data_IF_044694657703
#
_entry.id   IF_044694657703
#
_cell.length_a   1.000
_cell.length_b   1.000
_cell.length_c   1.000
_cell.angle_alpha   90.00
_cell.angle_beta   90.00
_cell.angle_gamma   90.00
#
_symmetry.space_group_name_H-M   'P 1'
#
loop_
_entity.id
_entity.type
_entity.pdbx_description
1 polymer ?
#
# COMPACT_ATOMS: atom_id res chain seq x y z
N UNK A 1 -12.77 37.42 15.27
CA UNK A 1 -12.23 36.74 14.40
C UNK A 1 -12.70 34.82 14.19
N UNK A 2 -13.00 34.71 13.11
CA UNK A 2 -13.17 33.71 12.75
C UNK A 2 -11.92 33.42 12.22
N UNK A 3 -10.90 32.14 13.18
CA UNK A 3 -10.16 31.08 12.65
C UNK A 3 -11.05 30.24 11.55
N UNK A 4 -10.77 30.84 10.50
CA UNK A 4 -10.99 29.31 9.60
C UNK A 4 -9.95 28.24 10.13
N UNK A 5 -10.81 27.12 10.33
CA UNK A 5 -10.32 25.76 10.48
C UNK A 5 -10.10 25.44 8.99
N UNK A 6 -9.13 25.59 8.71
CA UNK A 6 -8.77 24.70 7.45
C UNK A 6 -9.58 23.45 7.42
N UNK A 7 -9.91 22.92 6.71
CA UNK A 7 -10.66 21.42 6.79
C UNK A 7 -9.09 20.79 6.50
N UNK A 8 -8.58 20.05 7.63
CA UNK A 8 -7.03 19.18 7.77
C UNK A 8 -7.33 18.11 7.01
N UNK A 9 -6.51 18.44 5.60
CA UNK A 9 -6.88 17.06 4.95
C UNK A 9 -6.36 15.93 5.51
N UNK A 10 -7.65 14.84 5.13
CA UNK A 10 -7.68 13.27 5.61
C UNK A 10 -6.02 12.69 5.22
N UNK A 11 -5.16 12.26 6.25
CA UNK A 11 -3.84 11.57 6.19
C UNK A 11 -3.98 10.58 4.70
N UNK A 12 -4.92 9.96 4.86
CA UNK A 12 -5.67 9.15 3.95
C UNK A 12 -6.23 9.47 3.04
N UNK A 13 -5.81 8.85 1.51
CA UNK A 13 -7.47 9.38 0.82
C UNK A 13 -8.04 7.65 0.38
N UNK A 14 -9.48 7.95 0.55
CA UNK A 14 -10.57 7.31 0.18
C UNK A 14 -10.62 6.85 -1.54
N UNK A 15 -10.21 7.31 -2.29
CA UNK A 15 -10.45 7.56 -3.83
C UNK A 15 -9.03 6.75 -4.65
N UNK A 16 -9.90 6.15 -5.48
CA UNK A 16 -8.78 5.84 -6.71
C UNK A 16 -7.52 6.45 -6.87
N UNK A 17 -6.60 6.11 -7.18
CA UNK A 17 -5.18 6.48 -7.59
C UNK A 17 -5.35 8.06 -8.17
N UNK A 18 -6.19 7.53 -9.59
CA UNK A 18 -6.45 8.72 -10.31
C UNK A 18 -6.84 9.76 -10.08
N UNK A 19 -7.67 8.87 -9.11
CA UNK A 19 -9.00 10.42 -8.95
C UNK A 19 -8.44 11.18 -7.57
N UNK A 20 -7.39 10.73 -6.73
CA UNK A 20 -6.64 11.39 -5.79
C UNK A 20 -5.57 12.07 -6.08
N UNK A 21 -4.88 11.86 -7.37
CA UNK A 21 -3.85 12.36 -7.91
C UNK A 21 -4.42 13.80 -8.73
N UNK A 22 -5.56 13.74 -9.29
CA UNK A 22 -6.11 15.07 -10.08
C UNK A 22 -6.64 15.83 -8.83
N UNK A 23 -7.23 15.31 -8.06
CA UNK A 23 -7.55 16.18 -6.76
C UNK A 23 -6.51 17.11 -6.05
N UNK A 24 -5.48 16.21 -5.99
CA UNK A 24 -4.26 16.79 -5.00
C UNK A 24 -3.85 17.94 -6.35
N UNK A 25 -3.73 17.95 -7.51
CA UNK A 25 -2.92 18.63 -8.39
C UNK A 25 -4.20 20.27 -8.43
N UNK A 26 -5.39 19.73 -8.65
CA UNK A 26 -6.36 20.84 -8.32
C UNK A 26 -6.45 21.67 -7.20
N UNK A 27 -6.52 20.80 -6.00
CA UNK A 27 -6.21 21.36 -4.84
C UNK A 27 -4.95 22.28 -4.93
N UNK A 28 -3.56 21.96 -5.51
CA UNK A 28 -2.41 22.66 -5.44
C UNK A 28 -2.59 23.77 -6.39
N UNK A 29 -2.80 23.71 -7.56
CA UNK A 29 -3.13 24.64 -8.29
C UNK A 29 -2.03 24.27 -9.52
N UNK A 30 -1.53 22.73 -9.82
CA UNK A 30 -0.36 22.48 -10.59
C UNK A 30 -0.95 21.84 -11.81
N UNK A 31 -0.38 22.25 -12.96
CA UNK A 31 -0.67 21.80 -14.36
C UNK A 31 0.47 20.14 -14.30
N UNK A 32 0.21 19.61 -15.45
CA UNK A 32 0.94 18.46 -15.56
C UNK A 32 2.59 18.86 -15.96
N UNK A 33 2.65 19.96 -16.86
CA UNK A 33 3.56 20.78 -16.75
C UNK A 33 4.57 20.75 -15.55
N UNK A 34 4.14 21.32 -14.48
CA UNK A 34 4.64 21.92 -13.27
C UNK A 34 4.96 20.89 -12.65
N UNK A 35 4.25 19.45 -13.04
CA UNK A 35 4.15 18.21 -12.27
C UNK A 35 5.29 17.11 -12.46
N UNK A 36 5.38 17.24 -13.86
CA UNK A 36 6.00 16.71 -14.77
C UNK A 36 7.83 17.48 -14.45
N UNK A 37 8.08 18.84 -14.36
CA UNK A 37 9.07 19.39 -13.83
C UNK A 37 9.84 19.04 -12.54
N UNK A 38 8.66 18.73 -11.41
CA UNK A 38 8.86 18.57 -9.96
C UNK A 38 9.64 17.04 -9.90
N UNK A 39 8.69 16.05 -10.99
CA UNK A 39 8.65 14.73 -10.76
C UNK A 39 9.64 14.14 -11.67
N UNK A 40 10.47 14.75 -12.81
CA UNK A 40 10.85 14.09 -14.27
C UNK A 40 10.08 12.97 -14.59
N UNK A 41 8.67 13.02 -14.30
CA UNK A 41 7.89 12.64 -15.47
C UNK A 41 7.80 13.39 -17.17
N UNK A 42 7.13 12.70 -17.65
CA UNK A 42 6.22 13.25 -18.64
C UNK A 42 5.45 13.90 -18.21
N UNK A 43 4.70 14.80 -18.92
CA UNK A 43 3.19 15.58 -18.85
C UNK A 43 2.60 15.02 -19.43
N UNK A 44 2.55 13.73 -20.35
CA UNK A 44 1.94 12.98 -21.47
C UNK A 44 1.46 11.56 -20.17
N UNK A 45 2.59 11.59 -19.66
CA UNK A 45 2.55 10.38 -18.57
C UNK A 45 1.46 10.31 -17.37
N UNK A 46 1.81 11.64 -16.60
CA UNK A 46 0.83 12.17 -15.62
C UNK A 46 -0.53 12.34 -16.26
N UNK A 47 -0.82 13.21 -17.40
CA UNK A 47 -1.74 12.97 -18.07
C UNK A 47 -3.05 11.87 -18.05
N UNK A 48 -2.16 10.78 -18.32
CA UNK A 48 -2.91 9.00 -18.98
C UNK A 48 -2.68 8.81 -16.96
N UNK A 49 -1.98 8.68 -16.38
CA UNK A 49 -2.39 8.94 -15.11
C UNK A 49 -3.56 9.05 -13.89
N UNK A 50 -3.99 10.11 -14.25
CA UNK A 50 -5.31 10.95 -14.01
C UNK A 50 -6.31 10.74 -14.75
N UNK A 51 -6.38 9.75 -16.27
CA UNK A 51 -7.37 9.94 -16.50
C UNK A 51 -7.61 7.77 -16.55
N UNK A 52 -6.85 7.39 -15.89
CA UNK A 52 -6.89 6.24 -15.78
C UNK A 52 -6.50 5.67 -17.25
N UNK A 53 -5.77 5.76 -17.86
CA UNK A 53 -5.24 4.63 -19.28
C UNK A 53 -4.12 4.71 -18.74
N UNK A 54 -3.13 4.70 -17.87
CA UNK A 54 -2.46 3.54 -17.28
C UNK A 54 -2.68 3.33 -16.25
N UNK A 55 -1.82 1.73 -16.30
CA UNK A 55 -2.09 1.26 -14.77
C UNK A 55 -1.32 2.00 -13.61
N UNK A 56 -1.62 1.80 -12.15
CA UNK A 56 -1.09 2.57 -11.39
C UNK A 56 0.28 2.42 -11.04
N UNK A 57 1.00 3.22 -11.10
CA UNK A 57 2.43 3.19 -11.20
C UNK A 57 3.02 2.44 -10.19
N UNK A 58 4.31 1.90 -10.38
CA UNK A 58 4.99 0.98 -9.23
C UNK A 58 5.37 2.17 -7.81
N UNK A 59 5.93 1.89 -7.11
CA UNK A 59 5.94 2.25 -5.65
C UNK A 59 7.32 3.49 -5.76
N UNK A 60 7.84 3.38 -6.44
CA UNK A 60 9.21 4.41 -6.76
C UNK A 60 8.62 5.55 -7.14
N UNK A 61 7.82 5.37 -7.97
CA UNK A 61 6.55 6.57 -8.98
C UNK A 61 6.07 7.26 -7.92
N UNK A 62 5.49 6.54 -7.53
CA UNK A 62 4.40 6.91 -6.42
C UNK A 62 4.68 7.62 -5.54
N UNK A 63 6.44 7.44 -4.70
CA UNK A 63 6.99 8.45 -3.75
C UNK A 63 7.40 9.44 -4.08
N UNK A 64 7.85 9.51 -5.56
CA UNK A 64 8.30 10.63 -6.44
C UNK A 64 7.40 11.87 -6.66
N UNK A 65 6.01 10.97 -6.82
CA UNK A 65 4.63 11.92 -6.67
C UNK A 65 4.28 12.45 -5.35
N UNK A 66 4.32 11.58 -4.87
CA UNK A 66 3.95 12.06 -3.44
C UNK A 66 4.99 13.23 -2.45
N UNK A 67 6.19 13.12 -3.04
CA UNK A 67 7.09 14.37 -2.44
C UNK A 67 6.75 15.44 -3.23
N UNK A 68 6.61 15.44 -4.59
CA UNK A 68 6.29 16.54 -5.17
C UNK A 68 5.21 17.32 -4.50
N UNK A 69 4.29 16.27 -4.04
CA UNK A 69 2.53 16.91 -3.91
C UNK A 69 2.77 17.46 -2.32
N UNK A 70 3.69 17.24 -1.44
CA UNK A 70 3.97 17.46 -0.03
C UNK A 70 2.79 16.63 0.64
N UNK A 71 2.76 14.88 0.21
CA UNK A 71 1.96 14.10 0.46
C UNK A 71 3.13 12.49 1.11
N UNK A 72 2.49 12.43 2.13
CA UNK A 72 3.16 10.86 2.32
C UNK A 72 2.69 9.94 1.40
N UNK A 73 3.33 8.93 0.88
CA UNK A 73 3.29 7.93 -0.26
C UNK A 73 1.61 6.73 0.32
N UNK A 74 1.94 6.65 1.71
CA UNK A 74 0.47 6.03 1.93
C UNK A 74 -0.49 6.64 1.67
N UNK A 75 -0.47 8.22 1.73
CA UNK A 75 -1.88 9.06 1.00
C UNK A 75 -2.97 7.94 0.04
N UNK A 76 -1.85 7.33 -0.92
CA UNK A 76 -2.81 6.48 -2.31
C UNK A 76 -2.87 5.48 -1.55
N UNK A 77 -3.96 5.26 -1.78
CA UNK A 77 -4.76 3.64 -1.38
C UNK A 77 -4.21 2.63 -1.80
N UNK A 78 -3.78 2.56 -2.94
CA UNK A 78 -3.04 1.55 -4.13
C UNK A 78 -1.98 1.65 -3.01
N UNK A 79 -1.10 2.32 -2.74
CA UNK A 79 -0.04 2.07 -1.88
C UNK A 79 -0.10 1.48 -0.71
N UNK A 80 -1.30 1.62 -0.08
CA UNK A 80 -1.73 0.82 1.05
C UNK A 80 -1.86 -0.38 0.97
N UNK A 81 -2.45 -0.77 -0.10
CA UNK A 81 -3.23 -1.89 -0.21
C UNK A 81 -1.87 -2.77 -0.73
N UNK A 82 -0.93 -2.52 -1.24
CA UNK A 82 0.27 -3.15 -1.74
C UNK A 82 1.23 -3.33 -0.46
N UNK A 83 1.16 -2.54 0.46
CA UNK A 83 2.10 -2.46 1.78
C UNK A 83 1.16 -3.69 2.69
N UNK A 84 0.22 -3.91 2.87
CA UNK A 84 -1.23 -4.61 3.01
C UNK A 84 -0.72 -6.63 2.37
N UNK A 85 -0.41 -6.12 1.43
CA UNK A 85 -0.13 -7.33 0.26
C UNK A 85 0.86 -7.92 0.64
N UNK A 86 1.86 -7.31 1.04
CA UNK A 86 3.28 -7.86 1.11
C UNK A 86 3.44 -8.32 2.29
N UNK A 87 2.58 -8.05 3.33
CA UNK A 87 2.71 -8.42 5.34
C UNK A 87 2.02 -9.57 4.92
N UNK A 88 0.60 -9.53 3.93
CA UNK A 88 0.24 -10.69 3.43
C UNK A 88 0.33 -12.07 2.79
N UNK A 89 1.30 -11.81 2.13
CA UNK A 89 1.84 -12.60 1.52
C UNK A 89 3.31 -13.27 2.36
N UNK A 90 3.92 -12.92 3.29
CA UNK A 90 4.70 -13.16 4.01
C UNK A 90 4.33 -13.94 5.40
N UNK A 91 3.05 -13.80 5.13
CA UNK A 91 2.27 -14.70 6.06
C UNK A 91 0.94 -15.28 6.03
N UNK A 92 1.20 -16.78 6.10
CA UNK A 92 0.11 -17.64 5.95
C UNK A 92 -1.35 -17.62 6.93
N UNK A 93 -0.71 -17.51 7.80
CA UNK A 93 -1.71 -17.48 8.75
C UNK A 93 -2.47 -16.21 9.13
N UNK A 94 -1.53 -15.14 8.65
CA UNK A 94 -2.68 -14.30 8.45
C UNK A 94 -3.24 -13.97 7.54
N UNK A 95 -3.51 -14.71 6.26
CA UNK A 95 -4.16 -14.76 5.19
C UNK A 95 -5.35 -15.56 5.40
N UNK A 96 -4.97 -16.45 6.19
CA UNK A 96 -6.04 -17.64 6.93
C UNK A 96 -7.26 -17.15 7.83
N UNK A 97 -6.20 -16.22 8.74
CA UNK A 97 -6.94 -15.44 9.92
C UNK A 97 -8.01 -14.66 9.14
N UNK A 98 -7.49 -13.71 8.55
CA UNK A 98 -8.67 -12.71 7.78
C UNK A 98 -9.45 -13.18 6.60
N UNK A 99 -9.29 -14.35 6.03
CA UNK A 99 -10.16 -14.70 4.99
C UNK A 99 -11.04 -15.40 5.83
N UNK A 100 -10.98 -16.38 7.32
CA UNK A 100 -12.05 -16.49 7.77
C UNK A 100 -13.03 -15.38 8.31
N UNK A 101 -12.32 -14.35 8.57
CA UNK A 101 -12.87 -13.31 9.45
C UNK A 101 -13.57 -12.57 8.07
N UNK A 102 -13.21 -12.44 6.92
CA UNK A 102 -13.94 -11.43 5.86
C UNK A 102 -14.73 -12.04 4.82
N UNK A 103 -14.32 -13.51 4.77
CA UNK A 103 -15.42 -14.51 3.70
C UNK A 103 -16.20 -15.30 4.29
N UNK A 104 -15.96 -15.83 5.56
CA UNK A 104 -16.74 -16.77 6.19
C UNK A 104 -17.12 -16.03 7.65
N UNK A 105 -17.20 -15.08 7.55
CA UNK A 105 -17.67 -14.24 8.73
C UNK A 105 -17.25 -14.71 10.11
N UNK A 106 -16.46 -15.16 10.45
CA UNK A 106 -15.89 -15.84 11.65
C UNK A 106 -15.50 -14.55 12.49
N UNK A 107 -16.35 -14.55 13.91
CA UNK A 107 -15.56 -13.92 15.20
C UNK A 107 -14.30 -13.67 15.10
N UNK A 108 -13.87 -12.07 15.57
CA UNK A 108 -12.70 -12.00 15.98
C UNK A 108 -12.02 -12.81 17.06
N UNK A 109 -11.14 -13.42 17.04
CA UNK A 109 -10.59 -14.29 18.19
C UNK A 109 -9.45 -13.23 18.97
N UNK A 110 -9.03 -13.73 20.06
CA UNK A 110 -8.07 -13.06 20.89
C UNK A 110 -6.64 -13.68 19.90
N UNK A 111 -6.51 -14.75 19.54
CA UNK A 111 -5.10 -14.69 18.52
C UNK A 111 -5.08 -14.12 17.12
N UNK A 112 -6.58 -13.82 17.08
CA UNK A 112 -6.35 -13.12 15.66
C UNK A 112 -6.08 -11.53 15.54
N UNK A 113 -6.61 -11.20 16.79
CA UNK A 113 -6.24 -10.08 17.45
C UNK A 113 -4.80 -9.40 17.23
N UNK A 114 -4.17 -10.67 18.19
CA UNK A 114 -2.53 -10.79 18.50
C UNK A 114 -1.84 -10.75 17.25
N UNK A 115 -2.59 -11.57 15.85
CA UNK A 115 -1.22 -11.55 14.73
C UNK A 115 -1.34 -10.14 14.33
N UNK A 116 -2.90 -9.48 14.23
CA UNK A 116 -3.37 -7.58 13.86
C UNK A 116 -2.05 -6.72 14.51
N UNK A 117 -1.86 -7.37 15.79
CA UNK A 117 -1.34 -6.20 16.50
C UNK A 117 0.29 -6.43 16.10
N UNK A 118 0.52 -7.58 15.78
CA UNK A 118 2.37 -7.77 15.62
C UNK A 118 2.05 -8.69 14.77
N UNK A 119 2.00 -8.72 13.13
CA UNK A 119 1.71 -9.50 11.79
C UNK A 119 3.14 -9.87 11.77
N UNK A 120 4.40 -9.29 12.25
CA UNK A 120 5.44 -9.56 11.48
C UNK A 120 6.05 -10.71 12.52
N UNK A 121 5.75 -10.90 13.63
CA UNK A 121 6.13 -11.75 14.50
C UNK A 121 5.50 -13.22 14.34
N UNK A 122 4.58 -13.36 13.67
CA UNK A 122 3.57 -14.92 13.52
C UNK A 122 4.37 -15.57 12.51
N UNK A 123 5.59 -15.22 12.38
CA UNK A 123 6.81 -16.10 11.46
C UNK A 123 7.79 -17.05 12.51
N UNK A 124 7.46 -16.80 13.78
CA UNK A 124 8.50 -17.77 14.86
C UNK A 124 8.65 -19.37 14.86
N UNK A 125 7.52 -19.71 13.83
CA UNK A 125 7.86 -21.20 14.33
C UNK A 125 7.56 -22.17 13.00
N UNK A 126 7.91 -21.75 11.96
CA UNK A 126 8.87 -22.70 10.83
C UNK A 126 9.66 -23.51 11.31
N UNK A 127 9.95 -24.29 11.98
CA UNK A 127 10.93 -25.28 12.40
C UNK A 127 10.80 -26.14 11.21
N UNK A 128 11.38 -25.99 10.32
CA UNK A 128 11.92 -26.82 9.39
C UNK A 128 13.36 -27.72 10.04
N UNK A 129 12.62 -28.54 10.76
CA UNK A 129 13.08 -29.41 10.84
C UNK A 129 13.26 -31.13 9.95
N UNK A 130 13.88 -30.26 9.07
CA UNK A 130 13.82 -31.39 7.33
C UNK A 130 15.01 -31.87 7.14
N UNK A 131 15.92 -32.26 8.70
CA UNK A 131 17.02 -32.99 8.74
C UNK A 131 16.60 -34.38 7.77
N UNK A 132 16.24 -34.96 6.42
CA UNK A 132 16.35 -35.85 5.87
C UNK A 132 17.81 -36.11 5.44
N UNK A 133 18.97 -36.15 6.19
CA UNK A 133 20.18 -36.85 5.57
C UNK A 133 19.55 -38.23 5.06
N UNK A 134 19.48 -38.46 4.03
CA UNK A 134 19.15 -39.95 3.13
C UNK A 134 20.96 -40.09 3.07
N UNK A 135 21.45 -40.80 4.41
CA UNK A 135 22.87 -41.09 3.89
C UNK A 135 22.38 -42.62 2.71
N UNK A 136 22.74 -42.24 1.43
CA UNK A 136 23.21 -43.29 0.36
C UNK A 136 24.83 -43.73 0.43
N UNK A 137 24.50 -44.96 1.44
CA UNK A 137 25.83 -45.65 0.99
C UNK A 137 25.77 -46.30 -0.60
N UNK A 138 27.01 -45.71 -0.95
CA UNK A 138 26.62 -45.98 -2.30
C UNK A 138 27.56 -47.16 -2.05
N UNK A 139 27.89 -48.73 -2.62
CA UNK A 139 28.69 -49.63 -2.39
C UNK A 139 29.23 -49.65 -4.13
#
# INVERSE_FOLDING_TARGET
>A
MQTMLKATRPRYSRERFQAALKGLMEERHLSYRQLAYKTQLSAGYLNHLTKGTRPVPADPVIRTVATALCVEPDFFLEYRLRQVADVLDASTHLIDALYSVLLLHTPISDEMKAMLENPRNGNGHGNGNGDSRSHIAAN
#
